data_IF_031678271938
#
_entry.id   IF_031678271938
#
_cell.length_a   1.000
_cell.length_b   1.000
_cell.length_c   1.000
_cell.angle_alpha   90.00
_cell.angle_beta   90.00
_cell.angle_gamma   90.00
#
_symmetry.space_group_name_H-M   'P 1'
#
loop_
_entity.id
_entity.type
_entity.pdbx_description
1 polymer ?
#
# COMPACT_ATOMS: atom_id res chain seq x y z
N UNK A 1 8.52 -0.44 2.89
CA UNK A 1 7.42 -1.74 2.26
C UNK A 1 6.49 -2.11 3.66
N UNK A 2 5.38 -1.76 3.74
CA UNK A 2 4.52 -2.42 5.14
C UNK A 2 3.34 -3.06 4.43
N UNK A 3 2.70 -3.85 5.15
CA UNK A 3 1.31 -4.46 5.00
C UNK A 3 0.15 -3.25 5.72
N UNK A 4 -0.76 -2.48 4.85
CA UNK A 4 -1.52 -1.72 5.42
C UNK A 4 -2.39 -2.63 6.97
N UNK A 5 -2.67 -3.72 6.73
CA UNK A 5 -2.70 -4.41 8.32
C UNK A 5 -2.04 -4.15 9.29
N UNK A 6 -0.57 -4.17 9.25
CA UNK A 6 0.79 -3.59 10.00
C UNK A 6 0.35 -2.48 10.75
N UNK A 7 -0.54 -1.50 10.19
CA UNK A 7 -0.59 -0.02 11.45
C UNK A 7 -1.64 -0.65 12.18
N UNK A 8 -2.60 -1.34 11.87
CA UNK A 8 -3.21 -1.70 13.32
C UNK A 8 -2.66 -2.25 14.93
N UNK A 9 -3.16 -1.78 15.53
CA UNK A 9 -2.56 -1.65 16.94
C UNK A 9 -4.06 -1.99 18.23
N UNK A 10 -4.01 -2.84 18.89
CA UNK A 10 -5.10 -3.06 19.96
C UNK A 10 -4.88 -2.24 20.89
N UNK A 11 -3.83 -1.45 21.20
CA UNK A 11 -3.30 -0.10 22.15
C UNK A 11 -4.21 1.18 21.51
N UNK A 12 -4.48 1.89 22.47
CA UNK A 12 -4.95 2.97 22.41
C UNK A 12 -4.38 4.21 21.80
N UNK A 13 -4.54 4.17 20.44
CA UNK A 13 -3.70 6.01 19.58
C UNK A 13 -1.92 5.50 19.31
N UNK A 14 -1.76 4.00 19.15
CA UNK A 14 -0.89 3.31 18.62
C UNK A 14 -0.54 3.66 17.34
N UNK A 15 -1.69 3.04 16.60
CA UNK A 15 -2.11 2.84 15.32
C UNK A 15 -1.90 4.39 14.64
N UNK A 16 -2.55 5.33 15.28
CA UNK A 16 -2.09 7.07 14.86
C UNK A 16 -0.79 7.51 14.71
N UNK A 17 -0.11 6.95 15.93
CA UNK A 17 1.43 7.07 16.39
C UNK A 17 2.22 6.23 15.24
N UNK A 18 2.09 5.25 15.05
CA UNK A 18 2.69 4.85 14.21
C UNK A 18 2.63 5.17 12.39
N UNK A 19 1.97 5.83 12.45
CA UNK A 19 1.36 6.20 11.15
C UNK A 19 2.31 7.65 10.63
N UNK A 20 2.22 8.62 11.91
CA UNK A 20 2.80 9.71 11.91
C UNK A 20 4.57 9.86 11.93
N UNK A 21 5.16 8.66 12.56
CA UNK A 21 5.82 8.10 12.98
C UNK A 21 6.92 7.63 11.25
N UNK A 22 5.99 6.99 10.75
CA UNK A 22 6.54 6.90 9.30
C UNK A 22 6.38 7.75 8.57
N UNK A 23 5.87 8.80 8.46
CA UNK A 23 5.95 9.93 7.44
C UNK A 23 6.33 10.90 7.68
N UNK A 24 6.86 10.88 9.58
CA UNK A 24 7.86 11.77 9.62
C UNK A 24 9.58 11.51 9.46
N UNK A 25 9.91 9.92 9.20
CA UNK A 25 10.85 9.69 9.19
C UNK A 25 10.84 9.81 7.08
N UNK A 26 9.85 9.74 6.58
CA UNK A 26 10.15 9.76 5.19
C UNK A 26 10.04 10.90 4.62
N UNK A 27 9.68 12.34 5.48
CA UNK A 27 10.39 13.91 5.23
C UNK A 27 11.81 13.84 5.98
N UNK A 28 12.56 12.92 6.56
CA UNK A 28 13.56 13.32 7.10
C UNK A 28 14.69 13.24 5.78
N UNK A 29 14.08 12.29 4.88
CA UNK A 29 15.11 11.97 2.99
C UNK A 29 14.88 12.87 2.35
N UNK A 30 15.28 13.39 1.48
CA UNK A 30 15.09 14.27 0.07
C UNK A 30 14.30 13.68 -0.44
N UNK A 31 14.04 12.12 -0.88
CA UNK A 31 12.97 12.05 -1.45
C UNK A 31 12.75 9.95 -0.96
N UNK A 32 11.95 9.73 -0.89
CA UNK A 32 11.78 8.88 -0.30
C UNK A 32 10.61 8.05 -1.12
N UNK A 33 10.06 6.49 -1.18
CA UNK A 33 9.11 5.41 -1.54
C UNK A 33 8.88 4.67 -0.47
N UNK A 34 7.36 5.39 -0.50
CA UNK A 34 6.33 4.67 0.81
C UNK A 34 5.63 3.07 -0.39
N UNK A 35 5.86 1.88 0.25
CA UNK A 35 5.08 1.09 -1.05
C UNK A 35 4.22 0.73 0.87
N UNK A 36 2.79 0.55 0.29
CA UNK A 36 1.45 -0.01 1.36
C UNK A 36 0.98 -0.85 0.76
N UNK A 37 0.69 -1.75 0.98
CA UNK A 37 0.18 -3.53 0.13
C UNK A 37 -1.07 -3.17 1.40
N UNK A 38 -2.23 -3.81 0.56
CA UNK A 38 -3.60 -3.94 0.67
C UNK A 38 -3.96 -2.49 0.72
N UNK A 39 -3.67 -1.43 0.49
CA UNK A 39 -3.86 0.70 1.01
C UNK A 39 -5.42 0.27 1.00
N UNK A 40 -6.48 -0.66 0.30
CA UNK A 40 -7.80 -0.21 1.15
C UNK A 40 -7.84 -0.78 2.46
N UNK A 41 -7.24 -1.29 2.99
CA UNK A 41 -7.66 -1.51 4.29
C UNK A 41 -7.54 -0.27 5.00
N UNK A 42 -6.43 0.82 5.15
CA UNK A 42 -6.45 1.56 5.75
C UNK A 42 -7.44 2.94 5.04
N UNK A 43 -7.71 3.13 3.74
CA UNK A 43 -7.92 4.09 2.27
C UNK A 43 -9.60 3.70 1.99
N UNK A 44 -10.12 2.75 2.77
CA UNK A 44 -11.61 2.18 2.47
C UNK A 44 -12.69 3.25 2.33
N UNK A 45 -13.61 2.99 2.14
CA UNK A 45 -14.88 3.66 1.61
C UNK A 45 -15.40 3.88 3.50
N UNK A 46 -16.12 4.92 3.39
CA UNK A 46 -17.35 5.44 4.50
C UNK A 46 -18.23 4.17 5.30
N UNK A 47 -18.56 3.29 4.31
CA UNK A 47 -19.29 2.11 4.75
C UNK A 47 -18.79 0.82 5.41
N UNK A 48 -17.34 0.85 5.21
CA UNK A 48 -16.81 -0.36 5.78
C UNK A 48 -15.87 0.12 6.98
N UNK A 49 -15.54 1.61 7.04
CA UNK A 49 -15.57 1.49 8.78
C UNK A 49 -16.09 1.15 9.82
N UNK A 50 -15.85 0.19 10.84
CA UNK A 50 -16.59 0.04 11.61
C UNK A 50 -16.57 0.52 12.59
N UNK A 51 -15.15 0.93 12.90
CA UNK A 51 -14.33 1.48 14.24
C UNK A 51 -14.40 2.66 14.59
N UNK A 52 -14.59 3.27 16.04
CA UNK A 52 -13.74 4.96 15.63
C UNK A 52 -12.19 4.70 15.49
N UNK A 53 -11.78 3.80 15.66
CA UNK A 53 -10.33 3.63 15.41
C UNK A 53 -10.10 3.34 13.77
N UNK A 54 -10.80 2.86 12.90
CA UNK A 54 -10.89 3.20 11.93
C UNK A 54 -10.95 4.50 11.41
N UNK A 55 -12.14 5.32 11.83
CA UNK A 55 -12.40 6.47 11.65
C UNK A 55 -11.33 7.12 11.60
N UNK A 56 -10.58 7.54 12.50
CA UNK A 56 -9.45 7.85 13.23
C UNK A 56 -8.11 7.30 12.06
N UNK A 57 -7.69 6.41 11.46
CA UNK A 57 -6.63 6.08 11.25
C UNK A 57 -7.00 6.71 9.47
N UNK A 58 -7.94 6.57 9.12
CA UNK A 58 -8.39 7.43 7.95
C UNK A 58 -8.15 8.85 7.25
N UNK A 59 -8.91 9.27 8.76
CA UNK A 59 -8.58 11.28 8.57
C UNK A 59 -6.86 11.20 8.91
N UNK A 60 -6.19 10.57 9.58
CA UNK A 60 -5.03 10.54 10.00
C UNK A 60 -4.38 10.49 8.76
N UNK A 61 -4.01 9.23 8.12
CA UNK A 61 -3.88 8.92 6.72
C UNK A 61 -3.99 10.00 5.74
N UNK A 62 -5.09 10.26 5.66
CA UNK A 62 -5.52 11.30 4.65
C UNK A 62 -4.83 12.04 4.85
N UNK A 63 -4.85 13.07 6.18
CA UNK A 63 -3.94 14.16 6.42
C UNK A 63 -2.72 13.98 5.95
N UNK A 64 -1.99 13.00 6.55
CA UNK A 64 -0.58 13.13 6.35
C UNK A 64 -0.05 12.72 4.49
N UNK A 65 -0.80 12.07 3.90
CA UNK A 65 -0.91 12.33 2.51
C UNK A 65 -0.51 13.69 1.51
N UNK A 66 -1.52 14.72 2.23
CA UNK A 66 -2.00 16.11 2.15
C UNK A 66 -0.66 16.73 2.60
N UNK A 67 0.27 16.01 3.26
CA UNK A 67 1.43 16.94 3.78
C UNK A 67 2.72 16.04 3.41
N UNK A 68 2.55 15.03 2.76
CA UNK A 68 3.94 14.75 1.66
C UNK A 68 4.68 15.32 0.56
N UNK A 69 3.66 16.48 0.10
CA UNK A 69 4.31 17.36 -0.75
C UNK A 69 5.19 16.21 -1.53
N UNK A 70 6.75 16.72 -1.87
CA UNK A 70 7.50 16.64 -2.88
C UNK A 70 8.66 15.70 -1.86
N UNK A 71 8.55 15.49 -0.69
CA UNK A 71 9.38 14.97 -0.11
C UNK A 71 9.40 12.86 -0.52
N UNK A 72 8.30 12.65 -0.52
CA UNK A 72 8.14 11.30 -1.05
C UNK A 72 6.73 10.73 -2.04
N UNK A 73 7.21 10.04 -2.68
CA UNK A 73 5.93 8.98 -3.44
C UNK A 73 5.54 7.69 -2.50
N UNK A 74 3.69 7.56 -2.74
CA UNK A 74 3.63 6.66 -2.53
C UNK A 74 2.67 6.24 -3.41
N UNK A 75 3.23 4.24 -3.40
CA UNK A 75 2.76 3.35 -4.04
C UNK A 75 2.15 2.35 -3.13
N UNK A 76 0.71 2.23 -3.61
CA UNK A 76 -0.52 1.36 -2.72
C UNK A 76 -0.64 0.16 -3.97
N UNK A 77 -0.33 -0.93 -3.22
CA UNK A 77 -1.59 -2.28 -3.57
C UNK A 77 -2.80 -2.29 -3.51
N UNK A 78 -3.58 -2.74 -4.18
CA UNK A 78 -5.10 -3.21 -3.78
C UNK A 78 -5.42 -4.43 -4.83
N UNK A 79 -5.93 -5.52 -4.36
CA UNK A 79 -7.16 -6.16 -5.22
C UNK A 79 -8.56 -6.05 -5.38
N UNK A 80 -8.46 -4.31 -5.00
CA UNK A 80 -10.72 -3.99 -4.81
C UNK A 80 -10.72 -2.42 -5.06
N UNK A 81 -9.90 -1.82 -6.19
CA UNK A 81 -9.83 -0.53 -6.62
C UNK A 81 -11.23 0.57 -6.01
N UNK A 82 -12.66 0.00 -6.93
CA UNK A 82 -13.59 0.22 -6.03
C UNK A 82 -13.85 0.14 -4.65
N UNK A 83 -13.05 -0.26 -3.87
CA UNK A 83 -13.48 -0.01 -2.51
C UNK A 83 -12.60 0.94 -1.48
N UNK A 84 -11.87 1.39 -2.13
CA UNK A 84 -10.49 2.77 -1.81
C UNK A 84 -12.10 4.12 -1.59
N UNK A 85 -11.90 4.77 -1.01
CA UNK A 85 -12.64 6.37 -0.57
C UNK A 85 -12.17 6.88 -2.32
N UNK A 86 -12.96 7.88 -2.57
CA UNK A 86 -12.35 8.64 -3.81
C UNK A 86 -12.00 9.35 -3.51
N UNK A 87 -12.27 9.88 -2.00
CA UNK A 87 -10.90 11.02 -1.84
C UNK A 87 -9.56 10.49 -1.42
N UNK A 88 -9.24 9.66 -1.67
CA UNK A 88 -7.57 9.11 -1.93
C UNK A 88 -7.51 9.63 -3.45
N UNK A 89 -7.66 8.79 -4.35
CA UNK A 89 -7.76 8.89 -5.21
C UNK A 89 -8.28 10.31 -6.45
N UNK A 90 -7.95 11.08 -5.47
CA UNK A 90 -7.78 12.65 -6.42
C UNK A 90 -6.33 13.41 -6.18
N UNK A 91 -6.47 14.14 -7.06
CA UNK A 91 -4.66 15.03 -7.66
C UNK A 91 -4.32 15.47 -6.31
N UNK A 92 -2.70 15.10 -6.24
CA UNK A 92 -2.12 15.30 -5.33
C UNK A 92 -2.01 14.48 -4.17
N UNK A 93 -2.68 13.54 -4.53
CA UNK A 93 -2.79 12.11 -3.38
C UNK A 93 -2.40 11.18 -4.14
N UNK A 94 -3.16 9.67 -4.65
CA UNK A 94 -3.03 8.57 -5.49
C UNK A 94 -3.88 9.14 -6.36
N UNK A 95 -3.02 9.90 -7.62
CA UNK A 95 -3.64 10.36 -8.33
C UNK A 95 -3.26 9.85 -10.20
N UNK A 96 -2.41 8.34 -9.60
CA UNK A 96 -2.08 7.30 -10.84
C UNK A 96 -2.46 6.32 -10.74
N UNK A 97 -3.36 5.55 -11.32
CA UNK A 97 -3.83 3.91 -10.90
C UNK A 97 -3.47 3.42 -11.96
N UNK A 98 -2.80 2.45 -11.92
CA UNK A 98 -2.23 1.42 -12.58
C UNK A 98 -2.69 0.09 -12.99
N UNK A 99 -3.31 -0.46 -13.46
CA UNK A 99 -4.16 -1.62 -13.41
C UNK A 99 -3.25 -2.94 -13.59
N UNK A 100 -2.76 -3.69 -13.05
CA UNK A 100 -2.01 -5.16 -13.76
C UNK A 100 -2.48 -5.92 -13.90
N UNK A 101 -2.72 -6.44 -15.03
CA UNK A 101 -3.41 -7.49 -15.85
C UNK A 101 -2.82 -8.32 -16.88
N UNK A 102 -2.70 -9.78 -16.77
CA UNK A 102 -2.26 -10.81 -17.38
C UNK A 102 -3.62 -11.19 -18.59
N UNK A 103 -3.14 -10.69 -19.72
CA UNK A 103 -4.41 -10.82 -20.55
C UNK A 103 -4.12 -11.93 -21.39
N UNK A 104 -2.98 -11.89 -22.14
CA UNK A 104 -2.53 -12.21 -23.47
C UNK A 104 -1.90 -13.94 -22.87
N UNK A 105 -2.00 -14.91 -23.77
CA UNK A 105 -0.83 -15.98 -23.97
C UNK A 105 0.14 -15.53 -23.58
N UNK A 106 0.99 -15.22 -24.41
CA UNK A 106 2.31 -14.78 -24.53
C UNK A 106 3.11 -14.17 -23.19
N UNK A 107 2.00 -13.34 -22.20
CA UNK A 107 2.60 -12.57 -21.33
C UNK A 107 2.31 -13.85 -20.18
N UNK A 108 1.11 -14.97 -20.24
CA UNK A 108 1.13 -16.19 -19.42
C UNK A 108 2.79 -16.52 -19.74
N UNK A 109 3.10 -17.22 -21.05
CA UNK A 109 4.20 -18.00 -21.31
C UNK A 109 5.63 -17.42 -20.87
N UNK A 110 5.51 -16.18 -20.67
CA UNK A 110 6.66 -15.50 -20.18
C UNK A 110 6.97 -15.07 -18.79
N UNK A 111 5.82 -15.16 -18.25
CA UNK A 111 5.61 -15.80 -16.53
C UNK A 111 5.87 -17.14 -16.23
N UNK A 112 5.96 -18.05 -17.13
CA UNK A 112 6.08 -19.27 -17.29
C UNK A 112 7.58 -19.62 -17.09
N UNK A 113 8.03 -19.30 -18.33
CA UNK A 113 9.44 -19.27 -18.61
C UNK A 113 10.11 -18.60 -16.98
N UNK A 114 9.95 -17.21 -16.25
CA UNK A 114 10.92 -17.03 -15.18
C UNK A 114 10.06 -17.86 -14.06
N UNK A 115 8.98 -18.29 -13.71
CA UNK A 115 8.94 -19.40 -12.84
C UNK A 115 9.77 -20.88 -13.22
N UNK A 116 9.87 -20.98 -14.39
CA UNK A 116 10.49 -22.54 -14.44
C UNK A 116 11.71 -22.21 -14.32
N UNK A 117 12.33 -21.17 -15.07
CA UNK A 117 13.75 -20.97 -15.02
C UNK A 117 14.24 -20.46 -13.27
N UNK A 118 13.70 -20.22 -12.44
CA UNK A 118 13.96 -20.10 -11.23
C UNK A 118 13.97 -21.21 -10.62
N UNK A 119 13.09 -22.55 -11.09
CA UNK A 119 12.98 -23.82 -10.05
C UNK A 119 13.75 -25.14 -10.33
N UNK A 120 14.72 -24.46 -11.37
CA UNK A 120 16.04 -25.43 -11.29
C UNK A 120 17.13 -25.30 -10.18
N UNK A 121 17.47 -23.74 -9.30
CA UNK A 121 17.88 -23.92 -8.77
C UNK A 121 17.71 -23.71 -7.08
N UNK A 122 16.44 -24.17 -7.33
CA UNK A 122 15.90 -24.64 -5.50
C UNK A 122 15.97 -26.05 -5.09
N UNK A 123 15.95 -27.25 -6.47
CA UNK A 123 16.32 -28.51 -6.09
C UNK A 123 17.71 -29.21 -5.98
N UNK A 124 18.76 -28.24 -5.52
CA UNK A 124 19.92 -28.36 -6.02
C UNK A 124 20.38 -28.58 -4.25
N UNK A 125 19.89 -28.43 -3.53
CA UNK A 125 20.31 -28.70 -2.02
C UNK A 125 20.73 -30.21 -1.53
N UNK A 126 21.66 -30.51 -1.25
CA UNK A 126 21.64 -31.87 -0.79
C UNK A 126 21.43 -31.39 0.76
N UNK A 127 20.71 -32.44 1.43
CA UNK A 127 20.20 -32.87 2.96
C UNK A 127 21.37 -32.59 3.45
#
# INVERSE_FOLDING_TARGET
MLNSSDIFSTEEGVSEMKLVQLFENIKQHEAAILIIDEIDIISGRASTRKSKLDIRIFSVFLHLIDQLGKNGFIIGTTSRLHAIDPVFIRSGRLDMVVEIATKLPQQRYEILQIITKCNVYQQTRPL
#
